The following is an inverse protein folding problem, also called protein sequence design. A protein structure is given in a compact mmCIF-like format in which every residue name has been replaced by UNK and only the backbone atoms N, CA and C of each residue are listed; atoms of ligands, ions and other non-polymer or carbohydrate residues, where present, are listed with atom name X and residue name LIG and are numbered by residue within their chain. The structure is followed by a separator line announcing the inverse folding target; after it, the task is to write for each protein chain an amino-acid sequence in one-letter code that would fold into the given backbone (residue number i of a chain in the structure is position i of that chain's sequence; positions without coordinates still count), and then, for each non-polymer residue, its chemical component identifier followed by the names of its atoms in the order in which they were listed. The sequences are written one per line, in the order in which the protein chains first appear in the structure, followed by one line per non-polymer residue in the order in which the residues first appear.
data_IF_380537776023
#
_entry.id   IF_380537776023
#
_cell.length_a   1.000
_cell.length_b   1.000
_cell.length_c   1.000
_cell.angle_alpha   90.00
_cell.angle_beta   90.00
_cell.angle_gamma   90.00
#
_symmetry.space_group_name_H-M   'P 1'
#
loop_
_entity.id
_entity.type
_entity.pdbx_description
1 polymer ?
#
# COMPACT_ATOMS: atom_id res chain seq x y z
N UNK A 1 11.70 -44.65 -30.66
CA UNK A 1 11.86 -43.65 -31.06
C UNK A 1 10.76 -42.71 -30.30
N UNK A 2 10.79 -42.21 -29.47
CA UNK A 2 11.13 -41.54 -28.66
C UNK A 2 10.83 -40.29 -29.21
N UNK A 3 10.81 -39.28 -28.14
CA UNK A 3 10.41 -37.54 -27.93
C UNK A 3 9.81 -36.99 -29.29
N UNK A 4 9.30 -35.88 -29.32
CA UNK A 4 8.79 -35.37 -27.46
C UNK A 4 7.72 -34.40 -28.85
N UNK A 5 6.49 -34.47 -27.80
CA UNK A 5 5.51 -33.10 -27.80
C UNK A 5 6.21 -32.07 -26.95
N UNK A 6 6.21 -30.96 -27.62
CA UNK A 6 6.70 -29.48 -27.28
C UNK A 6 5.39 -29.03 -26.13
N UNK A 7 4.91 -29.39 -25.22
CA UNK A 7 4.17 -28.93 -24.51
C UNK A 7 4.70 -27.79 -24.01
N UNK A 8 4.18 -26.07 -24.69
CA UNK A 8 4.26 -25.16 -24.31
C UNK A 8 3.78 -24.69 -22.98
N UNK A 9 4.66 -24.44 -21.69
CA UNK A 9 4.83 -23.93 -20.88
C UNK A 9 4.26 -22.86 -20.95
N UNK A 10 3.01 -22.10 -20.92
CA UNK A 10 2.10 -21.65 -20.58
C UNK A 10 2.75 -20.62 -19.36
N UNK A 11 4.10 -20.27 -19.33
CA UNK A 11 4.46 -19.17 -18.17
C UNK A 11 3.76 -17.61 -18.15
N UNK A 12 3.38 -17.23 -17.73
CA UNK A 12 2.54 -15.96 -17.41
C UNK A 12 3.66 -15.23 -18.11
N UNK A 13 3.05 -14.91 -19.33
CA UNK A 13 3.44 -13.89 -20.64
C UNK A 13 3.49 -12.81 -19.56
N UNK A 14 5.34 -12.13 -19.34
CA UNK A 14 5.50 -11.35 -19.06
C UNK A 14 5.65 -10.03 -19.88
N UNK A 15 4.41 -9.18 -20.17
CA UNK A 15 4.93 -7.75 -20.99
C UNK A 15 5.94 -7.34 -21.26
N UNK A 16 6.61 -7.07 -22.66
CA UNK A 16 7.34 -7.13 -23.39
C UNK A 16 8.24 -6.02 -22.73
N UNK A 17 8.08 -5.14 -21.34
CA UNK A 17 8.24 -3.70 -21.13
C UNK A 17 8.59 -3.59 -19.52
N UNK A 18 8.95 -5.31 -18.96
CA UNK A 18 9.75 -4.92 -17.56
C UNK A 18 11.14 -4.92 -17.75
N UNK A 19 11.98 -4.25 -17.05
CA UNK A 19 13.42 -4.24 -17.39
C UNK A 19 13.75 -5.13 -16.71
N UNK A 20 15.33 -5.78 -17.21
CA UNK A 20 15.86 -7.10 -16.79
C UNK A 20 15.75 -7.40 -15.14
N UNK A 21 15.64 -6.12 -14.51
CA UNK A 21 15.85 -5.76 -12.81
C UNK A 21 14.43 -5.94 -12.33
N UNK A 22 13.69 -5.43 -13.35
CA UNK A 22 11.99 -5.94 -12.78
C UNK A 22 11.68 -7.17 -12.96
N UNK A 23 12.30 -7.90 -13.59
CA UNK A 23 11.97 -9.37 -13.93
C UNK A 23 12.91 -10.62 -13.10
N UNK A 24 13.82 -9.89 -12.54
CA UNK A 24 15.19 -10.65 -12.07
C UNK A 24 14.43 -11.82 -10.55
N UNK A 25 13.70 -11.45 -10.13
CA UNK A 25 13.05 -11.44 -8.64
C UNK A 25 12.53 -13.27 -8.77
N UNK A 26 11.74 -13.03 -10.33
CA UNK A 26 10.97 -14.36 -10.95
C UNK A 26 12.10 -15.74 -11.33
N UNK A 27 13.34 -15.11 -11.47
CA UNK A 27 14.40 -15.93 -11.63
C UNK A 27 14.88 -16.15 -10.67
N UNK A 28 14.99 -15.56 -9.82
CA UNK A 28 15.76 -15.52 -7.76
C UNK A 28 14.56 -16.58 -6.82
N UNK A 29 13.16 -16.72 -7.39
CA UNK A 29 12.41 -17.34 -6.63
C UNK A 29 12.39 -19.12 -7.10
N UNK A 30 13.25 -19.89 -6.03
CA UNK A 30 13.58 -21.52 -6.33
C UNK A 30 12.22 -21.92 -7.03
N UNK A 31 12.55 -22.63 -8.21
CA UNK A 31 11.79 -23.56 -8.58
C UNK A 31 11.46 -25.09 -7.05
N UNK A 32 10.69 -25.04 -6.64
CA UNK A 32 10.80 -25.52 -5.19
C UNK A 32 11.40 -27.27 -5.24
N UNK A 33 12.48 -26.82 -4.35
CA UNK A 33 12.72 -28.53 -3.97
C UNK A 33 11.54 -28.79 -2.81
N UNK A 34 10.86 -30.18 -2.62
CA UNK A 34 9.99 -30.81 -1.54
C UNK A 34 10.76 -29.78 -0.29
N UNK A 35 10.06 -29.70 0.59
CA UNK A 35 10.49 -29.43 2.04
C UNK A 35 9.58 -30.17 2.48
N UNK A 36 10.27 -31.74 3.05
CA UNK A 36 10.55 -32.97 3.81
C UNK A 36 9.58 -32.50 5.03
N UNK A 37 8.21 -33.26 5.34
CA UNK A 37 7.68 -32.95 6.69
C UNK A 37 8.27 -33.97 7.40
N UNK A 38 8.89 -32.69 8.46
CA UNK A 38 9.78 -34.13 9.87
C UNK A 38 8.65 -33.62 10.93
N UNK A 39 7.10 -34.55 11.00
CA UNK A 39 6.16 -34.86 12.04
C UNK A 39 5.64 -35.64 12.05
N UNK A 40 5.51 -36.92 12.82
CA UNK A 40 4.12 -37.38 13.09
C UNK A 40 3.11 -37.14 13.24
N UNK A 41 1.93 -37.67 12.91
CA UNK A 41 0.40 -36.95 13.17
C UNK A 41 0.07 -37.28 14.48
N UNK A 42 -0.13 -37.07 15.77
CA UNK A 42 -0.98 -37.34 16.62
C UNK A 42 -2.20 -36.80 16.36
N UNK A 43 -3.18 -37.58 16.39
CA UNK A 43 -4.42 -37.35 16.73
C UNK A 43 -5.16 -37.42 14.97
N UNK A 44 -5.85 -38.61 14.77
CA UNK A 44 -7.16 -39.17 14.88
C UNK A 44 -8.36 -38.13 13.49
N UNK A 45 -7.81 -38.38 12.48
CA UNK A 45 -9.01 -38.64 10.98
C UNK A 45 -8.53 -39.95 10.59
N UNK A 46 -9.71 -40.63 10.74
CA UNK A 46 -9.19 -41.67 9.52
C UNK A 46 -9.07 -41.49 8.27
N UNK A 47 -8.50 -41.59 7.52
CA UNK A 47 -8.38 -41.49 6.22
C UNK A 47 -8.20 -42.78 5.42
N UNK A 48 -9.16 -43.13 4.46
CA UNK A 48 -9.63 -44.09 4.18
C UNK A 48 -8.58 -43.88 2.95
N UNK A 49 -7.55 -45.05 2.18
CA UNK A 49 -6.99 -45.55 0.89
C UNK A 49 -5.32 -45.16 1.84
N UNK A 50 -4.72 -46.55 1.56
CA UNK A 50 -3.28 -46.13 1.50
C UNK A 50 -2.32 -45.53 0.54
N UNK A 51 -1.84 -44.49 0.98
CA UNK A 51 -0.86 -43.99 -0.97
C UNK A 51 -0.05 -45.14 -0.92
N UNK A 52 -0.41 -45.11 -2.46
CA UNK A 52 0.75 -45.74 -3.44
C UNK A 52 1.96 -44.72 -3.61
N UNK A 53 3.02 -44.92 -3.75
CA UNK A 53 4.50 -44.42 -3.83
C UNK A 53 3.90 -43.92 -5.28
N UNK A 54 4.33 -42.63 -5.24
CA UNK A 54 4.30 -41.89 -6.78
C UNK A 54 5.55 -40.99 -6.86
N UNK A 55 6.29 -40.88 -7.83
CA UNK A 55 7.38 -40.45 -8.66
C UNK A 55 7.81 -39.27 -8.40
N UNK A 56 8.90 -39.09 -7.56
CA UNK A 56 9.46 -37.59 -7.34
C UNK A 56 9.50 -36.65 -8.16
N UNK A 57 9.86 -36.96 -9.65
CA UNK A 57 9.37 -36.00 -11.10
C UNK A 57 8.16 -35.52 -10.61
N UNK A 58 7.34 -35.71 -10.12
CA UNK A 58 5.55 -34.64 -10.05
C UNK A 58 6.11 -33.90 -9.79
N UNK A 59 6.00 -32.79 -10.59
CA UNK A 59 5.86 -31.12 -9.93
C UNK A 59 4.77 -30.46 -9.70
N UNK A 60 4.10 -31.67 -9.40
CA UNK A 60 1.92 -31.79 -9.21
C UNK A 60 1.77 -31.57 -7.82
N UNK A 61 2.54 -30.24 -7.36
CA UNK A 61 2.44 -30.26 -6.00
C UNK A 61 1.41 -28.84 -5.88
N UNK A 62 0.81 -28.51 -6.98
CA UNK A 62 -0.34 -27.30 -6.69
C UNK A 62 -1.39 -27.89 -7.24
N UNK A 63 -2.86 -28.23 -6.37
CA UNK A 63 -4.09 -29.17 -6.61
C UNK A 63 -5.05 -28.14 -7.63
N UNK A 64 -4.24 -27.16 -7.54
CA UNK A 64 -5.31 -26.11 -7.80
C UNK A 64 -4.84 -25.23 -8.89
N UNK A 65 -5.53 -24.57 -9.63
CA UNK A 65 -5.59 -23.21 -10.63
C UNK A 65 -4.11 -22.52 -10.72
N UNK A 66 -3.05 -23.47 -11.90
CA UNK A 66 -1.64 -22.87 -11.77
C UNK A 66 -1.93 -21.50 -11.84
N UNK A 67 -1.32 -20.87 -11.32
CA UNK A 67 -0.38 -19.33 -11.60
C UNK A 67 -1.56 -18.15 -10.80
N UNK A 68 -2.58 -18.72 -9.41
CA UNK A 68 -2.89 -17.65 -8.67
C UNK A 68 -2.25 -16.82 -8.01
N UNK A 69 -2.43 -15.37 -7.59
CA UNK A 69 -1.97 -15.02 -6.62
C UNK A 69 -2.89 -13.96 -6.03
N UNK A 70 -2.51 -14.31 -4.47
CA UNK A 70 -2.77 -13.16 -3.09
C UNK A 70 -2.33 -12.50 -3.27
N UNK A 71 -2.60 -10.96 -3.06
CA UNK A 71 -1.88 -9.76 -2.38
C UNK A 71 -2.73 -9.07 -1.32
N UNK A 72 -1.85 -8.99 -0.36
CA UNK A 72 -2.65 -8.10 1.21
C UNK A 72 -1.97 -7.45 1.43
N UNK A 73 -2.57 -5.89 1.43
CA UNK A 73 -2.73 -4.69 1.59
C UNK A 73 -3.09 -4.52 3.12
N UNK A 74 -2.70 -3.66 3.57
CA UNK A 74 -3.10 -2.97 4.91
C UNK A 74 -4.73 -1.99 5.05
N UNK A 75 -4.35 -1.30 3.65
CA UNK A 75 -5.72 -0.36 3.01
C UNK A 75 -6.62 -0.88 2.70
N UNK A 76 -7.97 -0.20 2.83
CA UNK A 76 -8.92 -0.65 1.56
C UNK A 76 -8.66 0.37 0.12
N UNK A 77 -7.90 1.82 0.30
CA UNK A 77 -8.09 1.99 -0.78
C UNK A 77 -6.35 1.55 -1.80
N UNK A 78 -5.25 1.19 -0.80
CA UNK A 78 -4.70 0.22 -1.65
C UNK A 78 -5.03 -0.62 -2.38
N UNK A 79 -6.23 -1.42 -2.01
CA UNK A 79 -6.52 -2.65 -2.51
C UNK A 79 -7.37 -2.22 -4.02
N UNK A 80 -7.72 -1.37 -3.56
CA UNK A 80 -8.62 -1.00 -5.02
C UNK A 80 -7.88 -0.06 -5.88
N UNK A 81 -6.85 0.89 -5.73
CA UNK A 81 -6.35 1.42 -6.34
C UNK A 81 -5.17 0.30 -7.21
N UNK A 82 -4.32 -0.41 -6.33
CA UNK A 82 -3.78 -1.36 -6.83
C UNK A 82 -4.41 -2.32 -7.68
N UNK A 83 -5.26 -2.86 -7.52
CA UNK A 83 -6.41 -3.84 -8.32
C UNK A 83 -6.71 -3.35 -9.81
N UNK A 84 -7.46 -2.28 -9.60
CA UNK A 84 -7.78 -0.81 -10.65
C UNK A 84 -6.39 -0.43 -11.74
N UNK A 85 -5.44 -0.45 -11.02
CA UNK A 85 -3.97 -0.11 -12.27
C UNK A 85 -3.37 -1.47 -12.26
N UNK A 86 -3.66 -2.88 -12.22
CA UNK A 86 -3.01 -3.97 -12.42
C UNK A 86 -4.31 -4.17 -13.50
N UNK A 87 -5.13 -4.59 -13.47
CA UNK A 87 -6.41 -4.42 -14.21
C UNK A 87 -6.49 -3.77 -15.68
N UNK A 88 -6.02 -2.26 -15.25
CA UNK A 88 -5.72 -1.41 -16.54
C UNK A 88 -4.14 -2.13 -17.10
N UNK A 89 -3.24 -2.49 -16.53
CA UNK A 89 -2.37 -2.66 -17.32
C UNK A 89 -2.19 -4.20 -18.25
N UNK A 90 -2.79 -4.75 -17.48
CA UNK A 90 -3.18 -6.23 -17.89
C UNK A 90 -3.99 -6.07 -19.74
N UNK A 91 -4.58 -5.40 -19.48
CA UNK A 91 -5.69 -4.77 -20.84
C UNK A 91 -4.80 -4.05 -21.27
N UNK A 92 -3.77 -2.95 -21.15
CA UNK A 92 -3.04 -2.34 -22.39
C UNK A 92 -1.81 -3.63 -23.12
N UNK A 93 -1.63 -4.48 -21.70
CA UNK A 93 -0.76 -5.68 -22.81
C UNK A 93 -1.58 -6.66 -23.46
N UNK A 94 -3.09 -6.67 -23.12
CA UNK A 94 -3.60 -7.55 -24.16
C UNK A 94 -4.31 -9.07 -23.47
N UNK A 95 -3.85 -8.81 -22.15
CA UNK A 95 -4.55 -10.06 -21.23
C UNK A 95 -6.12 -9.93 -20.94
N UNK A 96 -6.85 -10.72 -21.10
CA UNK A 96 -7.77 -11.30 -20.28
C UNK A 96 -8.19 -11.88 -19.07
N UNK A 97 -7.31 -11.76 -18.29
CA UNK A 97 -7.06 -12.17 -16.76
C UNK A 97 -8.01 -11.12 -16.13
N UNK A 98 -8.54 -11.78 -15.41
CA UNK A 98 -9.28 -10.80 -14.47
C UNK A 98 -8.43 -10.62 -12.96
N UNK A 99 -8.12 -9.92 -12.61
CA UNK A 99 -8.04 -9.09 -10.84
C UNK A 99 -9.50 -9.02 -10.42
N UNK A 100 -9.31 -9.57 -9.21
CA UNK A 100 -10.30 -9.55 -8.39
C UNK A 100 -9.59 -8.48 -6.99
N UNK A 101 -10.65 -8.10 -5.79
CA UNK A 101 -10.47 -7.61 -4.81
C UNK A 101 -11.30 -8.24 -4.00
N UNK A 102 -10.95 -8.15 -2.40
CA UNK A 102 -12.04 -8.73 -1.01
C UNK A 102 -11.86 -7.96 -0.21
N UNK A 103 -12.39 -6.95 0.37
CA UNK A 103 -12.71 -6.15 2.05
C UNK A 103 -13.50 -6.16 2.42
N UNK A 104 -14.01 -5.57 3.96
CA UNK A 104 -15.33 -5.69 4.78
C UNK A 104 -15.75 -4.99 4.03
N UNK A 105 -17.09 -5.92 4.33
CA UNK A 105 -18.17 -5.80 3.12
C UNK A 105 -18.09 -5.04 1.58
N UNK A 106 -16.93 -5.65 0.98
CA UNK A 106 -17.21 -5.49 -0.23
C UNK A 106 -16.44 -6.48 -1.18
N UNK A 107 -16.93 -7.22 -2.08
CA UNK A 107 -16.51 -8.20 -2.38
C UNK A 107 -16.45 -8.42 -3.94
N UNK A 108 -15.63 -8.22 -4.93
CA UNK A 108 -15.54 -8.08 -6.86
C UNK A 108 -14.47 -9.43 -6.87
N UNK A 109 -15.09 -10.57 -7.67
CA UNK A 109 -14.44 -11.31 -8.31
C UNK A 109 -13.54 -12.34 -7.52
N UNK A 110 -14.15 -13.15 -6.53
CA UNK A 110 -12.82 -14.06 -5.93
C UNK A 110 -12.74 -15.54 -6.57
N UNK A 111 -13.51 -16.49 -7.39
CA UNK A 111 -13.30 -17.31 -8.05
C UNK A 111 -12.69 -17.91 -9.15
N UNK A 112 -12.91 -16.55 -10.27
CA UNK A 112 -12.30 -16.56 -11.39
C UNK A 112 -10.58 -15.74 -11.46
N UNK A 113 -10.40 -14.73 -10.59
CA UNK A 113 -9.25 -13.97 -10.73
C UNK A 113 -8.05 -14.36 -10.47
N UNK A 114 -7.48 -14.59 -11.44
CA UNK A 114 -6.06 -14.97 -11.35
C UNK A 114 -4.94 -13.99 -10.52
N UNK A 115 -5.45 -12.90 -9.85
CA UNK A 115 -5.06 -12.11 -8.97
C UNK A 115 -6.05 -11.25 -8.00
N UNK A 116 -5.88 -11.51 -6.39
CA UNK A 116 -6.54 -11.35 -5.77
C UNK A 116 -6.36 -10.32 -4.64
N UNK A 117 -6.67 -9.13 -4.65
CA UNK A 117 -6.51 -8.22 -3.77
C UNK A 117 -7.33 -7.90 -2.66
N UNK A 118 -6.37 -8.19 -1.29
CA UNK A 118 -7.35 -8.38 -0.43
C UNK A 118 -6.98 -7.30 0.89
N UNK A 119 -7.79 -6.55 1.98
CA UNK A 119 -7.45 -6.73 3.21
C UNK A 119 -6.82 -7.58 3.84
N UNK A 120 -5.94 -6.90 4.72
CA UNK A 120 -5.04 -7.46 5.67
C UNK A 120 -6.37 -8.32 7.37
N UNK A 121 -7.52 -7.33 7.18
CA UNK A 121 -8.21 -7.81 8.36
C UNK A 121 -9.28 -8.76 7.53
N UNK A 122 -9.57 -8.80 6.39
CA UNK A 122 -10.27 -9.86 5.72
C UNK A 122 -9.97 -11.05 5.56
N UNK A 123 -8.17 -11.23 4.94
CA UNK A 123 -7.58 -12.37 4.82
C UNK A 123 -7.94 -13.09 6.70
N UNK A 124 -7.38 -12.00 7.39
CA UNK A 124 -7.46 -12.75 9.18
C UNK A 124 -8.74 -13.42 9.21
N UNK A 125 -10.12 -12.76 9.00
CA UNK A 125 -11.04 -13.34 9.17
C UNK A 125 -11.47 -14.58 8.10
N UNK A 126 -10.62 -14.28 6.80
CA UNK A 126 -10.95 -15.90 6.29
C UNK A 126 -10.31 -16.80 6.44
N UNK A 127 -9.25 -16.81 7.01
CA UNK A 127 -8.41 -18.17 7.33
C UNK A 127 -8.91 -18.35 9.08
N UNK A 128 -9.52 -17.47 9.59
CA UNK A 128 -10.16 -18.13 11.08
C UNK A 128 -11.15 -19.20 10.76
N UNK A 129 -12.02 -19.16 9.22
CA UNK A 129 -13.02 -19.88 8.78
C UNK A 129 -13.03 -21.07 8.26
N UNK A 130 -11.81 -20.86 7.15
CA UNK A 130 -11.70 -21.72 5.78
C UNK A 130 -10.08 -21.50 5.92
N UNK A 131 -9.54 -22.25 6.27
CA UNK A 131 -8.05 -22.19 6.51
C UNK A 131 -7.02 -22.64 5.06
N UNK A 132 -7.86 -23.81 4.63
CA UNK A 132 -7.49 -24.62 3.12
C UNK A 132 -8.07 -23.35 1.71
N UNK A 133 -8.61 -21.94 2.34
CA UNK A 133 -8.37 -20.89 1.56
C UNK A 133 -7.37 -21.11 0.42
N UNK A 134 -6.12 -21.11 1.35
CA UNK A 134 -4.71 -21.01 0.96
C UNK A 134 -4.60 -21.76 -0.16
N UNK A 135 -4.88 -23.00 -0.03
CA UNK A 135 -4.45 -23.95 -1.06
C UNK A 135 -5.13 -23.96 -2.88
N UNK A 136 -5.74 -22.75 -2.67
CA UNK A 136 -6.49 -22.02 -3.99
C UNK A 136 -5.36 -21.07 -5.20
N UNK A 137 -4.24 -20.44 -4.11
CA UNK A 137 -3.14 -19.86 -4.49
C UNK A 137 -2.09 -20.56 -4.76
N UNK A 138 -0.81 -19.98 -5.61
CA UNK A 138 0.30 -20.09 -5.63
C UNK A 138 1.75 -19.32 -5.31
N UNK A 139 0.85 -18.30 -4.72
CA UNK A 139 1.87 -17.05 -4.46
C UNK A 139 0.76 -16.52 -3.40
N UNK A 140 1.35 -15.93 -2.01
CA UNK A 140 0.80 -15.10 -1.32
C UNK A 140 1.84 -13.70 -1.18
N UNK A 141 1.53 -12.51 -1.50
CA UNK A 141 2.61 -11.30 -1.38
C UNK A 141 1.79 -10.68 -0.05
N UNK A 142 2.31 -10.05 0.99
CA UNK A 142 2.24 -9.78 2.22
C UNK A 142 2.71 -8.01 2.28
N UNK A 143 2.48 -6.55 1.34
CA UNK A 143 2.48 -6.24 1.13
C UNK A 143 2.95 -4.93 2.56
N UNK A 144 3.44 -3.97 2.70
CA UNK A 144 3.88 -2.86 3.28
C UNK A 144 4.00 -3.79 4.95
N UNK A 145 4.70 -4.42 5.28
CA UNK A 145 4.58 -5.08 6.66
C UNK A 145 5.64 -4.16 7.03
N UNK A 146 6.24 -3.37 7.39
CA UNK A 146 6.50 -2.45 7.89
C UNK A 146 5.27 -1.56 8.96
N UNK A 147 3.86 -1.40 8.27
CA UNK A 147 3.06 -0.97 9.37
C UNK A 147 2.94 -2.29 10.04
N UNK A 148 3.28 -2.46 11.54
CA UNK A 148 3.01 -3.43 12.34
C UNK A 148 2.19 -3.16 13.18
N UNK A 149 0.61 -2.96 12.47
CA UNK A 149 -0.20 -2.80 13.03
C UNK A 149 -0.54 -4.09 14.02
N UNK A 150 -1.70 -4.18 14.82
CA UNK A 150 -1.83 -5.66 15.70
C UNK A 150 -2.41 -6.52 14.30
N UNK A 151 -3.21 -6.33 13.56
CA UNK A 151 -3.91 -7.60 12.63
C UNK A 151 -2.73 -8.01 11.81
N UNK A 152 -1.84 -6.77 11.57
CA UNK A 152 -0.57 -7.57 10.73
C UNK A 152 -0.13 -8.64 11.33
N UNK A 153 0.29 -8.68 12.18
CA UNK A 153 1.12 -9.29 13.56
C UNK A 153 0.40 -10.16 13.69
N UNK A 154 -0.81 -10.08 14.04
CA UNK A 154 -2.12 -11.18 14.07
C UNK A 154 -1.70 -12.07 12.97
N UNK A 155 -2.12 -11.74 11.67
CA UNK A 155 -2.20 -12.29 10.11
C UNK A 155 -0.75 -13.09 9.83
N UNK A 156 0.89 -12.51 10.43
CA UNK A 156 2.13 -13.64 10.44
C UNK A 156 2.16 -14.24 11.44
N UNK A 157 1.79 -14.61 12.73
CA UNK A 157 1.26 -15.25 13.60
C UNK A 157 0.16 -16.74 13.03
N UNK A 158 -1.19 -15.89 12.55
CA UNK A 158 -1.93 -17.50 11.99
C UNK A 158 -1.05 -18.32 11.21
N UNK A 159 -0.80 -17.44 9.99
CA UNK A 159 0.03 -18.01 8.93
C UNK A 159 0.87 -18.62 9.58
N UNK A 160 1.78 -18.47 10.14
CA UNK A 160 2.75 -19.80 10.99
C UNK A 160 2.25 -20.86 10.90
N UNK A 161 1.45 -20.66 12.12
CA UNK A 161 0.48 -21.87 12.53
C UNK A 161 -0.29 -22.76 11.19
N UNK A 162 -0.81 -21.75 10.14
CA UNK A 162 -1.16 -22.31 9.08
C UNK A 162 -0.33 -23.48 8.32
N UNK A 163 0.69 -22.69 8.45
CA UNK A 163 1.85 -23.31 7.18
C UNK A 163 2.71 -24.19 8.06
N UNK A 164 2.43 -24.74 9.65
CA UNK A 164 2.62 -25.70 10.35
C UNK A 164 1.90 -26.66 10.04
N UNK A 165 0.73 -27.02 10.23
CA UNK A 165 -0.97 -27.65 10.19
C UNK A 165 -1.31 -28.40 8.66
N UNK A 166 -0.55 -27.43 7.56
CA UNK A 166 -1.00 -27.94 5.98
C UNK A 166 -0.45 -28.65 5.31
N UNK A 167 -0.74 -29.43 4.49
CA UNK A 167 0.08 -29.95 3.35
C UNK A 167 0.71 -29.18 2.44
N UNK A 168 -0.07 -28.04 1.89
CA UNK A 168 0.54 -27.21 1.11
C UNK A 168 0.46 -26.10 1.62
N UNK A 169 0.97 -24.90 1.25
CA UNK A 169 1.25 -23.54 1.53
C UNK A 169 1.86 -22.66 0.20
N UNK A 170 0.79 -21.61 -0.08
CA UNK A 170 1.59 -20.65 -0.87
C UNK A 170 2.63 -20.01 -1.02
N UNK A 171 3.74 -19.88 -1.83
CA UNK A 171 5.29 -19.44 -1.76
C UNK A 171 4.79 -17.83 -0.98
N UNK A 172 4.69 -17.75 0.12
CA UNK A 172 5.37 -16.54 0.53
C UNK A 172 5.95 -15.72 0.60
N UNK A 173 5.77 -14.36 0.09
CA UNK A 173 6.69 -13.10 -0.47
C UNK A 173 5.90 -11.90 0.38
N UNK A 174 7.36 -11.33 0.77
CA UNK A 174 7.39 -10.52 2.45
C UNK A 174 7.37 -8.66 1.11
N UNK A 175 6.92 -7.85 1.29
CA UNK A 175 7.31 -6.70 0.82
C UNK A 175 7.26 -5.61 1.40
N UNK A 176 8.22 -4.97 1.94
CA UNK A 176 8.12 -3.87 2.55
C UNK A 176 9.58 -2.32 1.85
N UNK A 177 8.98 -1.22 2.18
CA UNK A 177 10.00 0.05 2.15
C UNK A 177 11.41 -0.03 3.02
N UNK A 178 10.96 -0.78 4.31
CA UNK A 178 12.19 -0.94 5.55
C UNK A 178 11.83 -2.24 6.05
N UNK A 179 13.06 -3.14 5.63
CA UNK A 179 12.57 -4.60 5.58
C UNK A 179 13.68 -5.00 7.20
N UNK A 180 13.21 -5.69 8.07
CA UNK A 180 14.48 -6.37 8.62
C UNK A 180 14.24 -7.99 8.29
N UNK A 181 14.99 -8.03 7.60
CA UNK A 181 15.22 -9.63 6.85
C UNK A 181 15.56 -10.47 7.53
N UNK A 182 16.44 -10.13 8.93
CA UNK A 182 17.23 -11.16 9.53
C UNK A 182 15.81 -11.41 10.55
N UNK A 183 15.22 -10.73 11.31
CA UNK A 183 13.89 -10.60 12.06
C UNK A 183 13.03 -11.78 11.29
N UNK A 184 12.21 -11.51 9.98
CA UNK A 184 11.42 -12.21 9.53
C UNK A 184 11.79 -13.44 9.12
N UNK A 185 13.44 -13.66 8.26
CA UNK A 185 13.83 -14.58 8.21
C UNK A 185 14.61 -15.87 9.78
N UNK A 186 14.43 -15.33 10.49
CA UNK A 186 14.15 -16.09 12.01
C UNK A 186 12.70 -16.74 11.84
N UNK A 187 12.23 -15.69 12.30
CA UNK A 187 10.51 -16.26 12.36
C UNK A 187 9.86 -17.39 11.51
N UNK A 188 9.85 -16.90 10.11
CA UNK A 188 9.34 -18.06 9.44
C UNK A 188 10.51 -19.57 9.14
N UNK A 189 11.70 -18.89 10.22
CA UNK A 189 12.57 -20.65 9.81
C UNK A 189 13.34 -20.81 8.73
N UNK A 190 13.07 -19.69 7.78
CA UNK A 190 14.17 -19.81 6.30
C UNK A 190 15.50 -19.70 6.63
N UNK A 191 16.03 -18.95 7.93
CA UNK A 191 17.42 -18.67 8.27
C UNK A 191 18.15 -17.71 7.09
N UNK A 192 17.73 -17.48 6.30
CA UNK A 192 18.40 -16.75 4.91
C UNK A 192 17.29 -17.05 3.74
N UNK A 193 16.23 -15.92 3.80
CA UNK A 193 15.31 -15.57 2.76
C UNK A 193 15.99 -15.23 1.96
N UNK A 194 16.14 -15.52 0.43
CA UNK A 194 15.86 -14.99 -0.15
C UNK A 194 15.74 -13.44 -0.50
N UNK A 195 16.09 -12.38 -0.96
CA UNK A 195 16.17 -10.86 -0.39
C UNK A 195 16.16 -10.54 -2.38
N UNK A 196 15.28 -9.59 -2.32
CA UNK A 196 15.69 -9.04 -4.02
C UNK A 196 15.40 -7.41 -3.35
N UNK A 197 16.16 -6.45 -4.08
CA UNK A 197 16.29 -5.23 -3.80
C UNK A 197 15.38 -4.68 -5.18
N UNK A 198 14.24 -4.26 -5.25
CA UNK A 198 13.70 -3.53 -6.11
C UNK A 198 14.21 -2.07 -6.02
N UNK A 199 14.84 -1.54 -7.10
CA UNK A 199 15.10 -0.07 -7.44
C UNK A 199 13.46 0.79 -7.20
N UNK A 200 13.64 2.28 -7.07
CA UNK A 200 12.96 3.09 -7.26
C UNK A 200 13.43 4.00 -8.02
N UNK A 201 12.68 4.07 -8.78
CA UNK A 201 13.11 5.98 -9.43
C UNK A 201 12.20 6.91 -8.89
N UNK A 202 12.34 7.52 -7.53
CA UNK A 202 11.73 8.89 -7.31
C UNK A 202 12.53 10.16 -8.31
N UNK A 203 11.42 10.72 -8.51
CA UNK A 203 11.69 12.29 -9.05
C UNK A 203 12.44 12.72 -7.98
N UNK A 204 13.30 13.53 -8.26
CA UNK A 204 13.64 14.61 -7.05
C UNK A 204 13.21 15.73 -6.36
N UNK A 205 12.34 15.35 -4.96
CA UNK A 205 11.29 16.72 -4.92
C UNK A 205 12.25 17.55 -3.54
N UNK A 206 12.14 18.90 -3.99
CA UNK A 206 12.57 19.86 -3.30
C UNK A 206 12.08 20.26 -2.15
N UNK A 207 12.57 19.64 -1.20
CA UNK A 207 12.34 20.07 -0.03
C UNK A 207 12.41 21.42 0.80
N UNK A 208 11.52 22.51 1.08
CA UNK A 208 11.22 23.82 1.91
C UNK A 208 10.59 23.62 3.40
N UNK A 209 11.60 23.87 3.94
CA UNK A 209 11.04 24.44 5.21
C UNK A 209 10.56 25.70 5.44
N UNK A 210 9.64 25.94 6.70
CA UNK A 210 9.06 27.38 7.04
C UNK A 210 10.01 28.53 6.76
N UNK A 211 11.28 28.54 7.18
CA UNK A 211 12.13 29.75 6.95
C UNK A 211 12.41 29.91 5.63
N UNK A 212 12.84 28.74 4.78
CA UNK A 212 13.20 28.60 3.00
C UNK A 212 12.09 29.35 2.48
N UNK A 213 10.74 29.11 2.75
CA UNK A 213 9.48 29.77 2.66
C UNK A 213 9.66 31.41 2.57
N UNK A 214 9.86 31.40 3.82
CA UNK A 214 9.84 33.07 4.11
C UNK A 214 11.13 33.76 3.59
N UNK A 215 12.42 33.29 3.20
CA UNK A 215 13.77 33.86 2.18
C UNK A 215 13.26 33.79 0.90
N UNK A 216 12.62 32.75 0.79
CA UNK A 216 12.45 32.37 -1.23
C UNK A 216 11.89 33.61 -1.83
N UNK A 217 12.22 34.10 -2.60
CA UNK A 217 12.00 35.10 -3.52
C UNK A 217 10.99 34.80 -4.67
N UNK A 218 10.95 33.35 -4.89
CA UNK A 218 9.89 32.86 -5.78
C UNK A 218 8.69 33.10 -5.42
N UNK A 219 8.23 32.99 -3.89
CA UNK A 219 6.92 33.48 -2.93
C UNK A 219 6.67 34.54 -3.05
N UNK A 220 5.10 35.33 -3.26
CA UNK A 220 5.18 36.60 -3.17
C UNK A 220 5.00 37.45 -1.81
N UNK A 221 5.22 38.27 -1.97
CA UNK A 221 5.80 38.98 -0.31
C UNK A 221 4.66 38.85 0.78
N UNK A 222 3.45 38.74 0.16
CA UNK A 222 2.49 38.18 1.12
C UNK A 222 2.88 36.99 2.16
N UNK A 223 2.53 35.64 1.10
CA UNK A 223 3.29 34.45 1.47
C UNK A 223 4.70 34.45 2.21
N UNK A 224 5.34 35.15 1.92
CA UNK A 224 7.16 35.01 2.60
C UNK A 224 6.41 35.83 4.10
N UNK A 225 5.46 36.88 4.21
CA UNK A 225 5.56 37.26 5.15
C UNK A 225 4.49 37.18 6.86
N UNK A 226 3.91 35.84 6.06
CA UNK A 226 2.64 35.09 6.67
C UNK A 226 3.53 34.34 7.28
N UNK A 227 4.46 33.31 6.54
CA UNK A 227 6.01 32.14 6.98
C UNK A 227 6.69 32.58 8.03
N UNK A 228 7.39 34.14 7.91
CA UNK A 228 8.12 34.23 9.18
C UNK A 228 6.91 34.67 10.47
N UNK A 229 6.28 35.52 10.51
CA UNK A 229 4.70 35.07 11.32
C UNK A 229 4.54 34.02 12.33
N UNK A 230 4.64 33.11 11.22
CA UNK A 230 4.38 31.56 11.64
C UNK A 230 5.10 30.93 12.39
N UNK A 231 6.81 31.01 11.84
CA UNK A 231 8.31 30.50 12.16
C UNK A 231 8.16 31.30 13.49
N UNK A 232 8.04 32.71 13.80
CA UNK A 232 8.06 33.26 15.10
C UNK A 232 7.26 32.85 16.05
N UNK A 233 6.57 32.18 15.95
CA UNK A 233 5.16 31.49 16.86
C UNK A 233 5.41 30.03 17.34
N UNK A 234 6.73 29.27 16.09
CA UNK A 234 6.99 27.88 16.20
C UNK A 234 7.96 28.04 17.82
N UNK A 235 7.05 27.47 18.20
CA UNK A 235 8.50 27.07 20.14
C UNK A 235 8.90 25.52 19.82
N UNK A 236 10.17 25.35 19.91
CA UNK A 236 10.81 23.95 19.69
C UNK A 236 10.22 22.81 21.14
N UNK A 237 9.34 23.11 21.63
CA UNK A 237 9.26 22.21 23.06
C UNK A 237 7.31 22.49 23.50
N UNK A 238 6.70 23.22 22.51
CA UNK A 238 4.96 23.04 22.76
C UNK A 238 4.98 21.96 22.20
N UNK A 239 3.68 21.37 22.96
CA UNK A 239 2.70 20.57 22.08
C UNK A 239 2.81 20.91 20.24
N UNK A 240 2.22 19.78 19.66
CA UNK A 240 2.20 20.38 18.26
C UNK A 240 0.83 21.53 18.08
N UNK A 241 0.83 22.48 17.34
CA UNK A 241 -0.27 23.21 17.21
C UNK A 241 -0.20 23.85 15.71
N UNK A 242 -1.14 23.49 15.03
CA UNK A 242 -1.65 24.38 14.05
C UNK A 242 -1.97 25.41 14.64
N UNK A 243 -1.54 26.71 13.79
CA UNK A 243 -1.78 28.22 14.79
C UNK A 243 -2.26 28.59 13.45
N UNK A 244 -3.14 29.72 13.80
CA UNK A 244 -3.86 30.39 12.44
C UNK A 244 -3.25 31.24 11.48
N UNK A 245 -1.60 31.36 11.65
CA UNK A 245 -0.65 31.53 10.60
C UNK A 245 -0.52 30.41 9.53
N UNK A 246 -0.13 29.65 10.22
CA UNK A 246 0.43 28.01 9.75
C UNK A 246 -1.12 27.94 8.96
N UNK A 247 -2.24 28.17 8.91
CA UNK A 247 -3.21 27.54 8.09
C UNK A 247 -3.53 28.59 7.19
N UNK A 248 -3.35 29.81 7.30
CA UNK A 248 -3.43 30.86 6.29
C UNK A 248 -2.17 30.65 5.29
N UNK A 249 -1.00 30.43 5.50
CA UNK A 249 0.23 29.97 5.01
C UNK A 249 -0.01 29.01 3.97
N UNK A 250 -0.77 27.38 3.90
CA UNK A 250 -1.06 26.54 3.72
C UNK A 250 -2.10 26.54 2.69
N UNK A 251 -2.85 27.69 3.16
CA UNK A 251 -4.03 28.14 2.80
C UNK A 251 -3.47 29.13 1.02
N UNK A 252 -2.47 29.99 1.54
CA UNK A 252 -2.25 30.33 0.04
C UNK A 252 -1.21 29.58 -0.74
N UNK A 253 -0.37 28.83 -0.20
CA UNK A 253 -0.11 27.61 -1.05
C UNK A 253 -0.70 27.19 -1.65
N UNK A 254 -1.72 26.47 -1.47
CA UNK A 254 -2.50 25.65 -1.83
C UNK A 254 -2.98 26.46 -3.10
N UNK A 255 -3.87 27.58 -3.03
CA UNK A 255 -4.24 28.66 -3.82
C UNK A 255 -3.67 29.30 -4.90
N UNK A 256 -2.27 29.20 -4.62
CA UNK A 256 -1.15 29.31 -5.47
C UNK A 256 -0.66 28.51 -6.46
N UNK A 257 -0.65 27.40 -5.61
CA UNK A 257 -0.34 25.76 -6.75
C UNK A 257 -1.65 25.88 -7.74
N UNK A 258 -2.84 25.83 -7.17
CA UNK A 258 -4.29 25.90 -8.22
C UNK A 258 -3.73 26.69 -9.30
N UNK A 259 -3.54 27.76 -8.99
CA UNK A 259 -3.37 29.09 -9.91
C UNK A 259 -2.53 28.11 -11.16
N UNK A 260 -1.35 27.78 -10.63
CA UNK A 260 -0.51 27.52 -11.91
C UNK A 260 -1.12 26.18 -12.56
N UNK A 261 -2.18 25.61 -12.56
CA UNK A 261 -2.62 24.70 -12.91
C UNK A 261 -1.36 23.18 -13.32
N UNK A 262 -0.50 23.26 -12.77
CA UNK A 262 0.63 22.45 -12.97
C UNK A 262 0.50 21.29 -12.08
N UNK A 263 -0.48 20.72 -11.78
CA UNK A 263 -0.90 19.45 -11.25
C UNK A 263 -2.18 19.30 -9.94
N UNK A 264 -1.61 18.40 -8.82
CA UNK A 264 -2.82 18.52 -7.91
C UNK A 264 -1.38 18.60 -6.18
N UNK A 265 -2.50 19.29 -5.31
CA UNK A 265 -1.26 19.16 -4.04
C UNK A 265 -2.28 18.30 -3.05
N UNK A 266 -1.10 17.99 -2.42
CA UNK A 266 -1.29 17.31 -1.39
C UNK A 266 -1.11 17.30 0.12
N UNK A 267 -2.30 17.79 1.07
CA UNK A 267 -2.24 18.51 2.57
C UNK A 267 -1.89 17.33 3.63
N UNK A 268 -1.24 17.48 4.15
CA UNK A 268 -0.72 16.27 5.10
C UNK A 268 -1.72 16.92 6.70
N UNK A 269 -2.69 16.77 7.03
CA UNK A 269 -3.37 17.67 8.68
C UNK A 269 -3.78 16.15 9.42
N UNK A 270 -3.60 16.41 11.03
CA UNK A 270 -3.65 15.45 11.84
C UNK A 270 -4.99 14.88 12.28
N UNK A 271 -5.96 14.98 11.89
CA UNK A 271 -7.33 14.38 11.87
C UNK A 271 -8.58 15.63 11.23
N UNK A 272 -9.65 15.05 11.17
CA UNK A 272 -10.91 15.40 10.15
C UNK A 272 -10.92 16.87 10.79
N UNK A 273 -11.20 17.51 12.42
CA UNK A 273 -11.33 18.61 11.70
C UNK A 273 -10.79 19.51 11.65
N UNK A 274 -9.33 19.68 11.38
CA UNK A 274 -8.49 19.89 11.03
C UNK A 274 -8.37 19.97 9.31
N UNK A 275 -8.59 19.20 8.78
CA UNK A 275 -9.23 18.68 7.20
C UNK A 275 -10.58 19.56 7.21
N UNK A 276 -11.35 19.45 8.00
CA UNK A 276 -12.91 20.40 7.57
C UNK A 276 -12.57 21.67 7.54
N UNK A 277 -11.84 22.88 8.52
CA UNK A 277 -11.38 23.46 8.91
C UNK A 277 -10.49 24.17 7.51
N UNK A 278 -9.99 23.11 7.13
CA UNK A 278 -8.83 23.71 6.12
C UNK A 278 -9.55 23.72 4.38
N UNK A 279 -10.94 22.74 4.35
CA UNK A 279 -11.64 22.69 3.50
C UNK A 279 -12.57 23.87 3.27
N UNK A 280 -12.57 24.33 3.80
CA UNK A 280 -13.87 25.41 4.00
C UNK A 280 -13.03 26.80 3.90
N UNK A 281 -11.73 26.80 4.77
CA UNK A 281 -10.85 27.77 3.99
C UNK A 281 -10.40 27.94 2.36
N UNK A 282 -10.40 26.63 2.19
CA UNK A 282 -9.96 26.89 0.75
C UNK A 282 -10.94 26.85 -0.28
N UNK A 283 -12.08 26.43 0.02
CA UNK A 283 -12.59 26.51 -0.89
C UNK A 283 -13.84 28.36 -1.03
N UNK A 284 -13.54 28.85 0.50
CA UNK A 284 -14.08 30.31 0.28
C UNK A 284 -12.93 31.09 -0.54
N UNK A 285 -11.38 30.77 -0.50
CA UNK A 285 -10.59 31.50 -1.11
C UNK A 285 -10.26 31.13 -2.58
N UNK A 286 -10.51 29.86 -3.11
CA UNK A 286 -10.55 29.63 -4.52
C UNK A 286 -12.07 30.35 -5.02
N UNK A 287 -13.34 30.50 -4.63
CA UNK A 287 -14.73 30.24 -5.33
C UNK A 287 -14.55 32.47 -4.84
N UNK A 288 -13.96 33.18 -4.00
CA UNK A 288 -13.55 34.29 -4.12
C UNK A 288 -12.38 34.71 -5.40
N UNK A 289 -11.69 34.01 -5.94
CA UNK A 289 -10.57 34.27 -6.93
C UNK A 289 -11.29 33.39 -8.06
N UNK A 290 -12.27 33.03 -8.38
CA UNK A 290 -13.12 32.13 -9.25
C UNK A 290 -12.51 30.90 -9.70
N UNK A 291 -11.45 30.38 -9.20
CA UNK A 291 -10.69 28.82 -9.30
C UNK A 291 -11.45 27.98 -9.19
N UNK A 292 -11.43 26.82 -10.10
CA UNK A 292 -12.40 25.84 -10.18
C UNK A 292 -10.88 24.46 -10.11
N UNK A 293 -11.19 23.86 -8.80
CA UNK A 293 -10.19 22.50 -8.63
C UNK A 293 -11.49 22.05 -7.95
N UNK A 294 -10.74 20.27 -7.83
CA UNK A 294 -11.92 19.39 -7.11
C UNK A 294 -11.10 19.45 -6.16
N UNK A 295 -11.54 19.58 -4.52
CA UNK A 295 -11.22 19.68 -3.21
C UNK A 295 -11.77 17.71 -2.61
N UNK A 296 -10.66 16.70 -2.27
CA UNK A 296 -11.30 15.66 -1.50
C UNK A 296 -10.40 15.68 -0.22
N UNK A 297 -11.48 15.29 0.45
CA UNK A 297 -10.66 14.46 2.08
C UNK A 297 -10.15 12.87 1.74
N UNK A 298 -9.43 12.96 2.29
CA UNK A 298 -9.02 11.38 2.50
C UNK A 298 -8.40 11.13 4.30
N UNK A 299 -9.85 10.45 4.87
CA UNK A 299 -9.92 10.55 5.86
C UNK A 299 -10.99 8.94 6.30
N UNK A 300 -10.32 8.23 7.37
CA UNK A 300 -10.78 6.92 7.61
C UNK A 300 -12.62 7.14 8.30
N UNK A 301 -12.89 7.98 8.33
CA UNK A 301 -14.49 8.41 8.54
C UNK A 301 -15.34 8.83 7.11
N UNK A 302 -14.16 9.13 6.13
CA UNK A 302 -15.37 9.21 5.09
C UNK A 302 -15.50 8.00 4.66
N UNK A 303 -16.88 7.56 4.11
CA UNK A 303 -17.07 6.62 3.49
C UNK A 303 -16.50 5.68 2.01
N UNK A 304 -16.22 4.82 1.89
CA UNK A 304 -15.17 4.36 1.16
C UNK A 304 -15.62 4.47 -0.63
N UNK A 305 -17.04 4.33 -1.03
CA UNK A 305 -17.70 5.30 -2.27
C UNK A 305 -16.90 6.38 -2.45
N UNK A 306 -17.07 7.34 -1.47
CA UNK A 306 -16.86 9.02 -1.96
C UNK A 306 -14.87 8.73 -2.07
N UNK A 307 -14.32 8.14 -1.35
CA UNK A 307 -12.74 8.09 -1.22
C UNK A 307 -12.17 7.48 -2.51
N UNK A 308 -13.59 6.96 -3.42
CA UNK A 308 -13.02 6.35 -4.91
C UNK A 308 -12.70 7.26 -5.89
N UNK A 309 -13.22 8.51 -5.64
CA UNK A 309 -13.70 9.61 -6.56
C UNK A 309 -11.96 10.44 -6.63
N UNK A 310 -11.38 10.04 -5.70
CA UNK A 310 -9.33 10.32 -5.84
C UNK A 310 -9.24 9.68 -7.23
N UNK A 311 -9.48 8.37 -7.42
CA UNK A 311 -8.53 7.69 -8.89
C UNK A 311 -9.54 7.99 -9.94
N UNK A 312 -10.88 9.06 -10.05
CA UNK A 312 -11.37 9.59 -11.43
C UNK A 312 -10.31 10.07 -11.76
N UNK A 313 -10.59 10.39 -13.31
CA UNK A 313 -9.87 11.50 -14.46
C UNK A 313 -10.16 12.14 -14.08
N UNK A 314 -9.52 13.44 -14.44
CA UNK A 314 -10.01 14.91 -14.12
C UNK A 314 -8.89 15.50 -15.13
N UNK A 315 -9.41 16.69 -15.47
CA UNK A 315 -8.13 17.70 -16.33
C UNK A 315 -8.01 19.39 -15.20
N UNK A 316 -8.77 18.93 -14.13
CA UNK A 316 -8.66 20.02 -13.14
C UNK A 316 -7.46 19.53 -11.54
N UNK A 317 -7.02 20.97 -11.40
CA UNK A 317 -6.42 20.87 -10.45
C UNK A 317 -7.05 20.20 -8.94
N UNK A 318 -6.35 19.02 -8.52
CA UNK A 318 -6.93 18.20 -7.14
C UNK A 318 -6.16 18.92 -6.31
N UNK A 319 -6.92 19.40 -5.09
CA UNK A 319 -6.64 19.54 -3.65
C UNK A 319 -6.84 17.94 -2.99
N UNK A 320 -6.36 17.41 -2.40
CA UNK A 320 -5.95 16.98 -1.19
C UNK A 320 -6.27 16.95 -0.10
N UNK A 321 -6.62 16.51 0.95
CA UNK A 321 -6.87 16.86 2.33
C UNK A 321 -6.87 15.58 2.95
N UNK A 322 -5.41 15.54 3.59
CA UNK A 322 -5.40 13.70 3.98
C UNK A 322 -4.71 13.98 5.33
N UNK A 323 -5.00 12.76 6.15
CA UNK A 323 -4.25 12.18 7.11
C UNK A 323 -3.11 11.32 6.84
N UNK A 324 -2.70 10.68 7.86
CA UNK A 324 -1.46 9.52 7.13
C UNK A 324 -1.73 8.64 6.61
N UNK A 325 -3.46 8.03 6.22
CA UNK A 325 -3.75 7.12 4.83
C UNK A 325 -3.05 7.34 4.02
N UNK A 326 -2.73 8.83 3.17
CA UNK A 326 -2.37 9.11 2.34
C UNK A 326 -0.91 8.72 2.17
N UNK A 327 -0.66 8.41 3.33
CA UNK A 327 1.00 8.39 3.69
C UNK A 327 1.69 7.09 2.88
N UNK A 328 1.35 5.79 3.21
CA UNK A 328 1.99 4.55 2.33
C UNK A 328 0.26 3.40 1.79
N UNK A 329 0.88 3.44 0.51
CA UNK A 329 0.26 2.68 -0.31
C UNK A 329 -0.68 2.57 -1.35
N UNK A 330 -0.79 4.46 -1.09
CA UNK A 330 -1.86 5.28 -1.92
C UNK A 330 -0.63 5.80 -2.88
N UNK A 331 -1.20 5.52 -4.54
CA UNK A 331 -0.63 6.05 -5.31
C UNK A 331 -1.92 6.77 -5.67
N UNK A 332 -1.47 8.39 -5.83
CA UNK A 332 -2.09 9.22 -6.26
C UNK A 332 -1.63 10.40 -7.23
N UNK A 333 -2.29 10.30 -8.57
CA UNK A 333 -2.03 10.87 -9.68
C UNK A 333 -1.71 11.84 -9.93
N UNK A 334 -0.65 12.48 -10.45
CA UNK A 334 -0.33 14.17 -10.55
C UNK A 334 -0.28 14.62 -9.35
N UNK A 335 0.07 14.14 -8.34
CA UNK A 335 0.56 14.97 -7.28
C UNK A 335 1.81 15.77 -7.00
N UNK A 336 1.96 17.11 -7.27
CA UNK A 336 3.15 17.73 -7.60
C UNK A 336 4.02 18.56 -6.45
N UNK A 337 2.65 19.38 -5.60
CA UNK A 337 3.18 19.52 -3.95
C UNK A 337 2.69 19.39 -3.30
N UNK A 338 3.30 18.67 -2.46
CA UNK A 338 2.91 18.33 -0.79
C UNK A 338 2.99 19.43 0.32
N UNK A 339 2.24 19.72 1.27
CA UNK A 339 2.16 20.55 2.28
C UNK A 339 1.94 19.63 3.37
N UNK A 340 3.32 19.51 4.48
CA UNK A 340 3.42 18.81 5.45
C UNK A 340 3.37 19.64 6.50
N UNK A 341 2.26 19.42 7.54
CA UNK A 341 2.11 19.88 8.82
C UNK A 341 3.42 19.44 9.84
N UNK A 342 3.42 17.97 9.61
CA UNK A 342 4.23 17.37 10.08
C UNK A 342 3.42 17.13 11.86
N UNK A 343 2.68 16.94 11.49
CA UNK A 343 1.76 16.56 13.06
C UNK A 343 1.56 14.82 12.26
N UNK A 344 0.69 14.20 13.31
CA UNK A 344 -0.32 13.13 13.33
C UNK A 344 -0.77 12.47 14.38
N UNK A 345 -1.90 12.10 14.84
CA UNK A 345 -2.67 11.51 15.78
C UNK A 345 -1.96 9.59 15.95
N UNK A 346 -1.84 10.01 17.51
CA UNK A 346 -1.28 8.60 18.28
C UNK A 346 -2.05 8.38 19.43
N UNK A 347 -1.74 6.79 19.58
CA UNK A 347 -2.65 6.73 20.89
C UNK A 347 -1.58 6.92 21.82
N UNK A 348 -1.55 7.95 22.76
CA UNK A 348 -0.75 7.57 23.65
C UNK A 348 -1.22 7.88 25.59
N UNK A 349 -0.71 6.86 25.82
CA UNK A 349 -1.22 6.00 26.89
C UNK A 349 -2.94 5.93 26.67
N UNK A 350 -3.32 5.78 26.41
CA UNK A 350 -4.80 5.45 25.98
C UNK A 350 -5.78 6.56 25.63
N UNK A 351 -4.81 7.56 25.36
CA UNK A 351 -5.62 9.02 24.95
C UNK A 351 -4.98 8.73 23.43
N UNK A 352 -5.95 9.40 22.39
CA UNK A 352 -5.85 9.73 21.49
C UNK A 352 -4.93 11.07 21.01
N UNK A 353 -3.78 11.68 21.12
CA UNK A 353 -3.41 12.93 20.90
C UNK A 353 -2.66 13.46 19.91
N UNK A 354 -2.41 14.38 19.53
CA UNK A 354 -1.60 15.20 18.18
C UNK A 354 -0.26 14.63 18.91
N UNK A 355 0.64 14.73 17.95
CA UNK A 355 2.26 14.55 18.27
C UNK A 355 2.81 15.22 17.14
N UNK A 356 4.50 15.50 16.87
CA UNK A 356 4.72 15.20 15.73
C UNK A 356 5.38 13.98 15.01
N UNK A 357 5.09 14.25 13.66
CA UNK A 357 5.56 12.88 12.80
C UNK A 357 6.68 12.62 13.02
N UNK A 358 7.59 11.77 12.71
CA UNK A 358 8.85 11.25 12.95
C UNK A 358 9.52 11.55 11.93
N UNK A 359 10.96 11.62 11.80
CA UNK A 359 11.61 12.17 10.16
C UNK A 359 11.54 10.73 9.39
N UNK A 360 10.98 9.52 9.60
CA UNK A 360 10.89 8.55 8.17
C UNK A 360 9.51 8.87 7.74
N UNK A 361 8.43 9.54 8.53
CA UNK A 361 7.02 9.88 8.58
C UNK A 361 6.87 10.71 7.54
N UNK A 362 7.94 11.76 7.74
CA UNK A 362 7.96 13.18 6.71
C UNK A 362 8.47 12.87 5.57
N UNK A 363 9.65 11.77 5.48
CA UNK A 363 10.10 10.93 4.32
C UNK A 363 9.32 10.51 3.58
N UNK A 364 8.44 10.01 3.66
CA UNK A 364 7.37 9.05 3.21
C UNK A 364 6.16 9.83 2.75
N UNK A 365 6.35 11.03 3.37
CA UNK A 365 5.44 12.01 2.71
C UNK A 365 5.73 12.96 1.88
N UNK A 366 7.13 13.23 1.87
CA UNK A 366 8.07 13.85 0.57
C UNK A 366 7.88 12.91 -1.07
#
# INVERSE_FOLDING_TARGET
MNHEGVERERAITCPDRLSPDQTEWLHKVPQAKPLKPKYKPRYGRRRRGAPQERDPSDDARCPHKRGRILVVEPRRLAVFSLQKRVQEELRRAGSQDAVGYAMAGELKHRDNSNVLFVTVGWLLQKLLHSPDFLDSFSFLLLDEIHERGLDADLLLALLQQVRADQAYFPRLVLMSATLDVQGLGTYFGSGDPVTVHCGGMVHPVQMLMLNDIADDLAFDAGIRHVAEQASEKMRPRAEPVITPQLRLLATLLVVRTVATAEGSILVFLPGIADIEDMFERVSVMLDNRGMNADILILHSMVPFADQQDVFAETKRPRVFLSTDISQTSLTIPNVTTIIDFAHQRMVVQSTLSTVYASQSSCKQRA
#
